data_IF_487170969376
#
_entry.id   IF_487170969376
#
_cell.length_a   1.000
_cell.length_b   1.000
_cell.length_c   1.000
_cell.angle_alpha   90.00
_cell.angle_beta   90.00
_cell.angle_gamma   90.00
#
_symmetry.space_group_name_H-M   'P 1'
#
loop_
_entity.id
_entity.type
_entity.pdbx_description
1 polymer ?
#
# COMPACT_ATOMS: atom_id res chain seq x y z
N UNK A 1 -8.09 30.95 -40.95
CA UNK A 1 -8.27 29.95 -39.79
C UNK A 1 -7.03 28.99 -39.68
N UNK A 2 -6.70 28.17 -41.30
CA UNK A 2 -5.85 27.20 -40.61
C UNK A 2 -4.22 27.27 -40.13
N UNK A 3 -3.68 29.37 -40.42
CA UNK A 3 -2.74 29.54 -39.65
C UNK A 3 -2.79 29.97 -37.97
N UNK A 4 -4.36 30.30 -37.52
CA UNK A 4 -4.64 30.07 -36.15
C UNK A 4 -4.92 28.71 -35.54
N UNK A 5 -5.24 27.33 -36.14
CA UNK A 5 -4.77 26.67 -35.77
C UNK A 5 -3.32 25.93 -35.45
N UNK A 6 -2.43 26.20 -36.33
CA UNK A 6 -0.91 25.44 -36.39
C UNK A 6 -0.83 26.43 -34.89
N UNK A 7 -1.19 27.83 -34.25
CA UNK A 7 -0.14 28.72 -33.29
C UNK A 7 -1.25 28.13 -32.28
N UNK A 8 -1.97 27.66 -31.95
CA UNK A 8 -2.46 27.14 -30.72
C UNK A 8 -1.90 25.66 -30.68
N UNK A 9 -1.47 24.55 -31.17
CA UNK A 9 -0.81 23.46 -31.65
C UNK A 9 0.32 23.83 -30.64
N UNK A 10 1.15 24.46 -31.34
CA UNK A 10 2.52 25.08 -30.91
C UNK A 10 2.65 25.35 -29.58
N UNK A 11 1.75 26.22 -28.95
CA UNK A 11 1.16 27.08 -27.28
C UNK A 11 1.45 25.35 -26.63
N UNK A 12 0.67 24.84 -27.03
CA UNK A 12 0.20 23.20 -26.26
C UNK A 12 1.39 22.35 -26.33
N UNK A 13 2.23 22.15 -27.49
CA UNK A 13 3.55 21.66 -27.13
C UNK A 13 4.45 22.37 -26.33
N UNK A 14 4.76 23.76 -26.07
CA UNK A 14 5.39 24.36 -25.14
C UNK A 14 5.05 24.26 -24.11
N UNK A 15 3.89 24.14 -23.70
CA UNK A 15 3.22 23.90 -22.56
C UNK A 15 3.71 22.59 -21.92
N UNK A 16 3.46 21.34 -22.95
CA UNK A 16 3.78 19.83 -22.29
C UNK A 16 5.21 19.79 -22.37
N UNK A 17 6.01 20.51 -22.94
CA UNK A 17 7.30 20.20 -22.66
C UNK A 17 7.62 20.90 -21.33
N UNK A 18 7.07 22.41 -20.81
CA UNK A 18 7.32 22.62 -19.41
C UNK A 18 6.51 21.53 -18.32
N UNK A 19 5.51 20.97 -17.97
CA UNK A 19 4.96 20.17 -17.62
C UNK A 19 5.85 18.82 -17.48
N UNK A 20 6.47 18.46 -18.29
CA UNK A 20 7.00 17.32 -18.53
C UNK A 20 8.49 17.59 -18.06
N UNK A 21 9.02 18.48 -17.96
CA UNK A 21 10.60 18.78 -18.07
C UNK A 21 10.64 18.55 -16.52
N UNK A 22 11.96 17.16 -15.74
CA UNK A 22 12.26 16.88 -14.37
C UNK A 22 13.32 18.46 -14.49
N UNK A 23 13.02 19.03 -13.64
CA UNK A 23 14.30 20.08 -13.05
C UNK A 23 14.98 19.50 -12.29
N UNK A 24 15.74 18.57 -12.63
CA UNK A 24 17.24 18.38 -12.13
C UNK A 24 17.89 19.45 -11.29
N UNK A 25 17.09 19.72 -9.88
CA UNK A 25 17.75 20.88 -8.94
C UNK A 25 18.95 19.91 -7.83
N UNK A 26 19.94 19.27 -9.04
CA UNK A 26 21.04 19.05 -8.12
C UNK A 26 21.51 20.39 -7.18
N UNK A 27 21.00 20.21 -5.87
CA UNK A 27 21.80 21.41 -4.63
C UNK A 27 22.75 20.89 -3.66
N UNK A 28 23.73 20.94 -4.20
CA UNK A 28 24.85 20.18 -3.55
C UNK A 28 24.13 20.91 -2.32
N UNK A 29 24.69 20.25 -0.46
CA UNK A 29 24.89 20.30 0.33
C UNK A 29 26.94 19.79 0.36
N UNK A 30 27.84 20.35 0.61
CA UNK A 30 29.15 20.36 1.21
C UNK A 30 28.84 19.65 2.93
N UNK A 31 29.36 17.97 3.02
CA UNK A 31 29.66 17.81 4.18
C UNK A 31 31.43 17.80 3.80
N UNK A 32 31.88 18.96 4.17
CA UNK A 32 33.25 19.19 4.43
C UNK A 32 33.90 18.07 5.72
N UNK A 33 34.87 17.02 5.26
CA UNK A 33 35.76 17.00 5.76
C UNK A 33 36.12 16.19 7.19
N UNK A 34 35.94 14.79 7.31
CA UNK A 34 36.88 14.38 7.83
C UNK A 34 37.94 13.04 7.29
N UNK A 35 38.51 13.36 6.25
CA UNK A 35 39.89 12.12 6.33
C UNK A 35 40.40 12.12 7.24
N UNK A 36 40.53 11.22 7.90
CA UNK A 36 42.26 10.56 8.31
C UNK A 36 41.90 9.17 8.15
N UNK A 37 42.64 8.73 6.71
CA UNK A 37 43.01 7.34 6.03
C UNK A 37 44.08 6.76 7.36
N UNK A 38 44.33 5.35 7.49
CA UNK A 38 45.04 5.06 8.08
C UNK A 38 45.07 3.57 7.74
N UNK A 39 46.16 3.00 7.40
CA UNK A 39 46.67 1.66 6.15
C UNK A 39 47.19 1.07 7.22
N UNK A 40 47.57 -0.90 7.07
CA UNK A 40 48.31 -1.14 7.32
C UNK A 40 48.80 -1.73 8.93
N UNK A 41 48.04 -2.58 9.18
CA UNK A 41 48.76 -3.94 9.31
C UNK A 41 48.65 -4.89 10.24
N UNK A 42 48.89 -6.29 10.02
CA UNK A 42 49.01 -7.71 10.91
C UNK A 42 49.39 -7.68 11.89
N UNK A 43 48.05 -8.00 13.12
CA UNK A 43 48.98 -8.79 14.62
C UNK A 43 47.40 -9.44 14.83
N UNK A 44 47.98 -10.74 14.18
CA UNK A 44 47.59 -12.18 15.57
C UNK A 44 47.46 -11.80 16.64
N UNK A 45 46.37 -11.93 17.29
CA UNK A 45 46.62 -12.47 18.50
C UNK A 45 45.31 -13.06 18.81
N UNK A 46 45.54 -14.64 19.05
CA UNK A 46 44.63 -15.07 19.94
C UNK A 46 43.33 -14.60 20.10
N UNK A 47 42.31 -15.19 19.74
CA UNK A 47 40.88 -15.14 20.86
C UNK A 47 40.57 -16.55 21.34
N UNK A 48 40.81 -16.64 22.66
CA UNK A 48 40.09 -17.59 23.43
C UNK A 48 39.11 -17.08 23.23
N UNK A 49 37.74 -17.74 23.28
CA UNK A 49 36.64 -17.62 23.49
C UNK A 49 36.03 -18.23 25.26
N UNK A 50 35.14 -16.96 25.40
CA UNK A 50 34.15 -17.03 26.67
C UNK A 50 33.55 -15.54 26.53
N UNK A 51 32.85 -14.71 25.90
CA UNK A 51 32.13 -13.99 26.36
C UNK A 51 30.40 -14.11 26.17
N UNK A 52 29.84 -15.71 26.13
CA UNK A 52 28.91 -16.46 26.07
C UNK A 52 28.05 -16.50 27.30
N UNK A 53 27.81 -15.26 27.63
CA UNK A 53 26.66 -15.25 28.92
C UNK A 53 26.04 -13.84 29.30
N UNK A 54 25.97 -13.13 29.07
CA UNK A 54 25.00 -11.52 29.45
C UNK A 54 25.16 -10.50 28.08
N UNK A 55 24.59 -11.24 27.31
CA UNK A 55 23.75 -10.36 26.56
C UNK A 55 22.35 -10.38 26.51
N UNK A 56 22.17 -10.86 27.77
CA UNK A 56 20.68 -10.85 28.15
C UNK A 56 20.38 -9.33 28.55
N UNK A 57 20.45 -8.30 27.66
CA UNK A 57 20.10 -6.89 27.78
C UNK A 57 18.55 -6.78 28.13
N UNK A 58 18.81 -5.92 29.35
CA UNK A 58 17.40 -5.37 30.26
C UNK A 58 16.47 -4.88 29.28
N UNK A 59 15.68 -6.18 28.37
CA UNK A 59 14.42 -5.51 28.05
C UNK A 59 13.87 -4.60 28.97
N UNK A 60 13.79 -2.83 28.59
CA UNK A 60 12.60 -2.44 29.84
C UNK A 60 11.09 -2.86 29.01
N UNK A 61 10.65 -2.58 29.95
CA UNK A 61 9.19 -2.89 29.70
C UNK A 61 8.62 -1.53 28.55
N UNK A 62 9.11 -0.67 28.06
CA UNK A 62 9.57 0.41 27.14
C UNK A 62 9.62 -0.20 25.99
N UNK A 63 10.78 -0.98 25.53
CA UNK A 63 10.99 -1.92 23.89
C UNK A 63 10.56 -2.85 24.01
N UNK A 64 9.44 -3.07 25.00
CA UNK A 64 8.83 -4.51 24.76
C UNK A 64 7.85 -4.27 24.07
N UNK A 65 6.52 -2.74 24.67
CA UNK A 65 6.08 -2.16 24.08
C UNK A 65 5.93 -2.07 23.09
N UNK A 66 7.27 -1.30 22.78
CA UNK A 66 7.67 -0.45 21.34
C UNK A 66 7.90 -1.80 20.43
N UNK A 67 8.89 -3.22 20.62
CA UNK A 67 8.47 -3.96 19.58
C UNK A 67 7.60 -4.59 19.68
N UNK A 68 6.23 -4.60 20.29
CA UNK A 68 5.33 -5.47 19.82
C UNK A 68 4.28 -4.35 19.01
N UNK A 69 4.30 -3.34 19.40
CA UNK A 69 3.58 -2.30 18.40
C UNK A 69 4.22 -2.24 16.83
N UNK A 70 5.69 -2.69 16.49
CA UNK A 70 6.08 -2.66 15.56
C UNK A 70 5.57 -4.07 14.70
N UNK A 71 5.63 -5.04 15.69
CA UNK A 71 5.15 -6.32 14.54
C UNK A 71 3.54 -6.37 14.09
N UNK A 72 3.12 -5.59 15.15
CA UNK A 72 1.63 -5.33 14.57
C UNK A 72 1.17 -4.68 13.89
N UNK A 73 1.68 -3.81 13.73
CA UNK A 73 2.30 -2.53 12.54
C UNK A 73 1.89 -3.25 11.37
N UNK A 74 3.19 -4.52 11.00
CA UNK A 74 4.07 -5.00 10.33
C UNK A 74 2.61 -5.53 9.70
N UNK A 75 1.96 -6.38 10.45
CA UNK A 75 0.58 -7.06 10.27
C UNK A 75 -0.52 -5.96 9.34
N UNK A 76 -0.71 -4.77 10.38
CA UNK A 76 -1.65 -3.93 9.50
C UNK A 76 -1.75 -3.68 8.38
N UNK A 77 0.24 -3.19 8.02
CA UNK A 77 0.19 -2.42 6.41
C UNK A 77 0.56 -3.89 5.60
N UNK A 78 0.62 -5.15 6.15
CA UNK A 78 0.49 -6.20 5.22
C UNK A 78 -1.40 -6.11 4.90
N UNK A 79 -1.82 -5.95 5.66
CA UNK A 79 -3.46 -6.25 5.27
C UNK A 79 -3.94 -5.06 4.56
N UNK A 80 -3.42 -3.56 4.62
CA UNK A 80 -3.64 -2.75 3.97
C UNK A 80 -3.28 -3.05 2.36
N UNK A 81 -1.88 -3.66 1.86
CA UNK A 81 -1.46 -3.98 1.09
C UNK A 81 -2.84 -4.80 0.32
N UNK A 82 -3.12 -5.64 1.04
CA UNK A 82 -4.26 -6.95 0.87
C UNK A 82 -5.50 -6.12 -0.11
N UNK A 83 -6.18 -5.34 1.41
CA UNK A 83 -6.96 -4.62 0.53
C UNK A 83 -7.13 -3.73 -0.36
N UNK A 84 -6.10 -3.16 -0.79
CA UNK A 84 -5.90 -2.33 -1.97
C UNK A 84 -5.90 -3.59 -3.37
N UNK A 85 -5.36 -4.41 -3.41
CA UNK A 85 -4.96 -5.49 -4.35
C UNK A 85 -6.79 -5.77 -4.35
N UNK A 86 -7.24 -6.44 -3.28
CA UNK A 86 -8.83 -6.92 -3.91
C UNK A 86 -9.33 -5.78 -4.03
N UNK A 87 -9.75 -4.15 -3.69
CA UNK A 87 -10.13 -3.20 -4.11
C UNK A 87 -10.29 -3.51 -5.91
N UNK A 88 -9.03 -3.10 -6.01
CA UNK A 88 -8.51 -3.04 -7.79
C UNK A 88 -8.92 -3.72 -8.56
N UNK A 89 -9.02 -5.26 -7.87
CA UNK A 89 -9.31 -6.53 -8.54
C UNK A 89 -10.84 -6.27 -9.16
N UNK A 90 -11.62 -6.08 -7.73
CA UNK A 90 -13.08 -6.00 -7.33
C UNK A 90 -13.22 -4.41 -8.35
N UNK A 91 -12.76 -3.44 -8.50
CA UNK A 91 -13.03 -2.45 -9.32
C UNK A 91 -13.00 -2.72 -11.03
N UNK A 92 -11.86 -3.67 -11.29
CA UNK A 92 -11.89 -4.27 -12.40
C UNK A 92 -12.73 -5.18 -12.53
N UNK A 93 -13.50 -6.23 -12.28
CA UNK A 93 -14.28 -6.86 -12.21
C UNK A 93 -15.80 -6.22 -12.40
N UNK A 94 -16.06 -5.19 -11.46
CA UNK A 94 -17.47 -4.45 -11.50
C UNK A 94 -17.22 -3.58 -12.92
N UNK A 95 -16.39 -3.24 -13.93
CA UNK A 95 -16.33 -2.59 -14.84
C UNK A 95 -17.43 -3.01 -15.89
N UNK A 96 -18.34 -2.34 -16.37
CA UNK A 96 -19.04 -2.61 -17.37
C UNK A 96 -20.04 -3.86 -16.91
N UNK A 97 -19.81 -4.43 -15.76
CA UNK A 97 -21.22 -5.38 -15.17
C UNK A 97 -22.27 -4.03 -14.87
N UNK A 98 -23.91 -4.56 -15.25
CA UNK A 98 -24.83 -4.09 -15.41
C UNK A 98 -25.55 -4.74 -14.33
N UNK A 99 -25.60 -4.51 -12.76
CA UNK A 99 -26.42 -4.70 -11.93
C UNK A 99 -27.64 -3.81 -11.87
N UNK A 100 -28.80 -4.63 -11.23
CA UNK A 100 -29.95 -3.89 -10.57
C UNK A 100 -29.61 -2.68 -9.56
N UNK A 101 -30.06 -1.66 -9.91
CA UNK A 101 -30.40 -0.14 -9.27
C UNK A 101 -29.95 -0.25 -8.03
N UNK A 102 -30.76 -1.11 -7.17
CA UNK A 102 -31.01 -1.30 -5.41
C UNK A 102 -29.43 -2.21 -5.14
N UNK A 103 -28.94 -3.20 -6.02
CA UNK A 103 -27.91 -4.12 -5.46
C UNK A 103 -26.57 -3.33 -6.48
N UNK A 104 -26.54 -2.92 -6.86
CA UNK A 104 -25.55 -1.52 -7.72
C UNK A 104 -25.08 -0.46 -5.94
N UNK A 105 -26.30 0.28 -5.47
CA UNK A 105 -26.73 0.83 -5.39
C UNK A 105 -25.26 0.03 -3.72
N UNK A 106 -26.01 -0.84 -3.20
CA UNK A 106 -25.47 -1.81 -2.17
C UNK A 106 -23.93 -1.58 -2.01
N UNK A 107 -23.29 -2.56 -3.66
CA UNK A 107 -22.41 -2.54 -3.77
C UNK A 107 -21.47 -1.81 -3.92
N UNK A 108 -21.70 -0.51 -4.30
CA UNK A 108 -20.79 0.58 -4.55
C UNK A 108 -20.59 1.22 -3.31
N UNK A 109 -21.67 1.57 -2.43
CA UNK A 109 -21.54 2.00 -1.10
C UNK A 109 -20.55 1.14 -0.10
N UNK A 110 -20.80 -0.27 0.02
CA UNK A 110 -19.69 -0.82 0.41
C UNK A 110 -17.64 -0.63 -0.14
N UNK A 111 -17.57 -0.74 -1.52
CA UNK A 111 -16.53 -0.04 -1.71
C UNK A 111 -15.92 0.62 -1.84
N UNK A 112 -16.95 2.23 -1.22
CA UNK A 112 -16.25 3.56 -1.01
C UNK A 112 -16.22 2.96 0.30
N UNK A 113 -16.97 2.71 1.09
CA UNK A 113 -16.63 2.07 2.39
C UNK A 113 -15.07 1.43 2.55
N UNK A 114 -15.00 0.71 2.14
CA UNK A 114 -13.56 0.34 1.90
C UNK A 114 -12.44 1.20 1.24
N UNK A 115 -12.82 1.75 0.46
CA UNK A 115 -11.93 3.15 0.12
C UNK A 115 -11.53 3.85 0.85
N UNK A 116 -12.34 4.12 1.63
CA UNK A 116 -12.13 5.05 2.98
C UNK A 116 -11.64 4.86 3.97
N UNK A 117 -11.16 3.64 4.09
CA UNK A 117 -10.70 2.76 5.25
C UNK A 117 -9.19 2.90 4.54
N UNK A 118 -8.60 2.79 3.20
CA UNK A 118 -7.44 2.95 2.77
C UNK A 118 -7.24 4.75 2.69
N UNK A 119 -7.95 5.40 2.32
CA UNK A 119 -7.91 6.93 1.92
C UNK A 119 -7.35 7.34 3.43
N UNK A 120 -7.87 6.88 4.40
CA UNK A 120 -7.89 7.78 5.63
C UNK A 120 -7.43 6.95 6.81
N UNK A 121 -6.36 6.47 6.71
CA UNK A 121 -5.34 5.65 7.27
C UNK A 121 -5.37 6.39 8.59
N UNK A 122 -4.88 6.07 9.91
CA UNK A 122 -4.18 6.39 11.35
C UNK A 122 -3.11 6.43 11.06
N UNK A 123 -2.67 7.36 11.51
CA UNK A 123 -1.06 7.60 10.94
C UNK A 123 -0.04 6.59 12.45
N UNK A 124 1.14 6.60 11.93
CA UNK A 124 2.42 6.32 12.70
C UNK A 124 2.10 6.93 13.88
N UNK A 125 2.07 6.82 15.06
CA UNK A 125 2.11 7.53 16.32
C UNK A 125 0.36 7.64 16.67
N UNK A 126 -0.24 7.53 15.99
CA UNK A 126 -1.48 8.14 16.26
C UNK A 126 -2.01 6.74 17.75
N UNK A 127 -1.28 5.71 16.89
CA UNK A 127 -1.86 4.25 17.70
C UNK A 127 -1.55 4.33 19.60
N UNK A 128 -2.24 4.86 20.12
CA UNK A 128 -2.07 4.63 22.33
C UNK A 128 -1.42 3.57 22.39
N UNK A 129 -1.20 2.09 21.96
CA UNK A 129 -1.27 1.17 21.77
C UNK A 129 -1.36 -0.27 20.90
N UNK A 130 -0.80 -1.55 21.53
CA UNK A 130 -0.88 -2.76 20.45
C UNK A 130 -2.19 -2.71 20.23
N UNK A 131 -3.60 -2.59 21.31
CA UNK A 131 -4.82 -2.44 21.21
C UNK A 131 -5.59 -1.93 20.06
N UNK A 132 -4.90 -0.81 19.94
CA UNK A 132 -5.52 0.43 18.63
C UNK A 132 -4.96 -0.17 17.43
N UNK A 133 -3.68 -0.75 17.47
CA UNK A 133 -3.55 -1.26 15.80
C UNK A 133 -4.50 -2.34 15.85
N UNK A 134 -4.46 -2.98 16.62
CA UNK A 134 -5.38 -4.51 16.29
C UNK A 134 -6.83 -4.13 16.32
N UNK A 135 -7.31 -2.97 16.71
CA UNK A 135 -8.39 -2.08 16.39
C UNK A 135 -9.14 -2.05 14.81
N UNK A 136 -7.86 -1.52 14.40
CA UNK A 136 -7.21 -0.88 13.29
C UNK A 136 -7.46 -2.34 11.96
N UNK A 137 -6.58 -2.97 12.26
CA UNK A 137 -6.95 -3.96 11.44
C UNK A 137 -8.09 -4.94 11.27
N UNK A 138 -8.63 -4.52 12.92
CA UNK A 138 -10.08 -5.44 12.94
C UNK A 138 -10.65 -4.67 11.55
N UNK A 139 -10.65 -3.64 11.62
CA UNK A 139 -12.01 -2.53 10.59
C UNK A 139 -11.37 -2.89 9.29
N UNK A 140 -10.21 -2.86 8.43
CA UNK A 140 -9.40 -3.63 7.33
C UNK A 140 -9.97 -4.73 7.24
N UNK A 141 -9.87 -5.92 8.20
CA UNK A 141 -10.10 -7.45 7.83
C UNK A 141 -11.66 -7.42 7.61
N UNK A 142 -12.73 -6.49 8.08
CA UNK A 142 -14.34 -5.97 8.10
C UNK A 142 -14.13 -5.69 6.63
N UNK A 143 -13.67 -4.66 5.74
CA UNK A 143 -14.22 -4.05 4.38
C UNK A 143 -13.25 -5.31 3.72
N UNK A 144 -12.44 -6.11 4.05
CA UNK A 144 -12.15 -7.13 3.13
C UNK A 144 -12.88 -8.15 2.76
N UNK A 145 -13.17 -8.61 3.81
CA UNK A 145 -14.60 -9.58 3.85
C UNK A 145 -15.78 -8.97 3.40
N UNK A 146 -15.95 -7.54 3.27
CA UNK A 146 -17.24 -6.97 2.68
C UNK A 146 -16.67 -7.00 1.10
N UNK A 147 -15.76 -7.04 1.04
CA UNK A 147 -15.42 -7.08 -0.40
C UNK A 147 -15.72 -8.56 -0.88
N UNK A 148 -15.24 -9.46 -0.38
CA UNK A 148 -15.07 -10.77 -0.77
C UNK A 148 -16.29 -11.23 -0.91
N UNK A 149 -17.67 -10.95 -0.37
CA UNK A 149 -18.79 -10.75 -0.31
C UNK A 149 -19.32 -10.64 -1.60
N UNK A 150 -18.97 -9.40 -2.12
CA UNK A 150 -19.09 -8.41 -3.32
C UNK A 150 -18.48 -10.04 -4.41
N UNK A 151 -17.04 -10.37 -4.06
CA UNK A 151 -16.45 -10.68 -5.43
C UNK A 151 -17.51 -12.43 -5.71
N UNK A 152 -17.64 -12.45 -4.26
CA UNK A 152 -18.65 -14.14 -4.54
C UNK A 152 -20.04 -14.02 -5.40
N UNK A 153 -20.71 -12.91 -4.99
CA UNK A 153 -21.66 -12.64 -5.78
C UNK A 153 -21.44 -12.32 -7.08
N UNK A 154 -20.62 -11.79 -7.48
CA UNK A 154 -20.06 -11.50 -8.94
C UNK A 154 -20.17 -12.62 -9.81
N UNK A 155 -19.19 -13.79 -8.75
CA UNK A 155 -18.64 -15.03 -9.63
C UNK A 155 -19.45 -15.84 -9.71
N UNK A 156 -20.91 -15.87 -9.04
CA UNK A 156 -21.94 -16.46 -8.68
C UNK A 156 -22.45 -15.90 -10.12
N UNK A 157 -22.93 -14.88 -10.35
CA UNK A 157 -24.03 -14.57 -11.37
C UNK A 157 -23.32 -14.97 -13.05
N UNK A 158 -21.90 -14.64 -12.82
CA UNK A 158 -20.81 -15.12 -14.01
C UNK A 158 -21.06 -16.14 -13.98
N UNK A 159 -20.89 -17.52 -13.41
CA UNK A 159 -21.39 -18.65 -13.44
C UNK A 159 -22.80 -19.32 -13.78
N UNK A 160 -23.73 -18.67 -13.03
CA UNK A 160 -25.35 -18.92 -13.74
C UNK A 160 -25.11 -18.41 -15.58
N UNK A 161 -24.76 -16.99 -15.51
CA UNK A 161 -24.99 -16.64 -16.59
C UNK A 161 -24.07 -17.80 -18.13
N UNK A 162 -22.93 -18.25 -17.27
CA UNK A 162 -22.24 -19.17 -18.17
C UNK A 162 -23.08 -20.85 -18.29
N UNK A 163 -23.94 -20.94 -17.65
CA UNK A 163 -24.62 -22.32 -17.60
C UNK A 163 -25.79 -22.02 -18.74
N UNK A 164 -27.11 -21.23 -19.27
CA UNK A 164 -27.58 -20.94 -19.53
C UNK A 164 -27.34 -20.89 -20.92
N UNK A 165 -25.99 -20.41 -21.27
CA UNK A 165 -25.53 -20.11 -22.79
C UNK A 165 -25.28 -21.63 -23.65
N UNK A 166 -24.49 -22.43 -22.44
CA UNK A 166 -24.28 -23.68 -23.03
C UNK A 166 -25.49 -24.99 -23.36
N UNK A 167 -26.40 -24.53 -22.45
CA UNK A 167 -27.79 -25.59 -22.25
C UNK A 167 -28.78 -25.12 -23.54
N UNK A 168 -28.61 -24.05 -24.51
CA UNK A 168 -29.50 -23.53 -25.43
C UNK A 168 -28.69 -23.62 -26.92
N UNK A 169 -27.87 -24.84 -27.22
CA UNK A 169 -26.77 -25.24 -28.30
C UNK A 169 -27.41 -26.92 -27.91
N UNK A 170 -28.22 -27.35 -27.91
CA UNK A 170 -28.73 -28.69 -27.76
C UNK A 170 -30.05 -29.11 -29.29
#
# INVERSE_FOLDING_TARGET
MKAMVGLIIAILIIFGLRLFWPTDQSGVRDVSQNEVMNENANKEVTIEEESGFLAQELITPSDERTRLMTAEYEILEQERKNLKRQLARLKHDMWGVKFAKDKAKKMSATVMSAANVLRNPDMLGAFSGVDAIKDEITKINFAEKSLQEISDVMEAMKNSSKELNEGTSG
#
